data_IF_331344656203
#
_entry.id   IF_331344656203
#
_cell.length_a   1.000
_cell.length_b   1.000
_cell.length_c   1.000
_cell.angle_alpha   90.00
_cell.angle_beta   90.00
_cell.angle_gamma   90.00
#
_symmetry.space_group_name_H-M   'P 1'
#
loop_
_entity.id
_entity.type
_entity.pdbx_description
1 polymer ?
#
# COMPACT_ATOMS: atom_id res chain seq x y z
N UNK A 1 -11.16 9.05 -6.43
CA UNK A 1 -10.78 10.07 -7.90
C UNK A 1 -9.72 10.95 -7.60
N UNK A 2 -8.49 11.28 -7.75
CA UNK A 2 -8.00 12.21 -7.74
C UNK A 2 -7.46 12.69 -8.93
N UNK A 3 -8.06 13.95 -9.42
CA UNK A 3 -7.33 14.29 -10.54
C UNK A 3 -6.54 15.98 -9.86
N UNK A 4 -5.40 15.59 -10.88
CA UNK A 4 -4.19 17.08 -10.59
C UNK A 4 -4.55 17.77 -10.79
N UNK A 5 -4.41 19.51 -10.97
CA UNK A 5 -4.71 20.94 -11.08
C UNK A 5 -4.48 20.84 -12.64
N UNK A 6 -3.68 20.19 -13.75
CA UNK A 6 -3.65 19.75 -14.76
C UNK A 6 -4.58 19.31 -15.43
N UNK A 7 -5.31 18.66 -14.74
CA UNK A 7 -6.72 17.73 -15.68
C UNK A 7 -6.24 16.28 -15.51
N UNK A 8 -5.42 15.63 -15.60
CA UNK A 8 -4.51 14.66 -15.84
C UNK A 8 -5.08 13.54 -14.53
N UNK A 9 -5.23 12.49 -14.81
CA UNK A 9 -5.74 11.35 -13.20
C UNK A 9 -4.02 10.39 -13.78
N UNK A 10 -2.93 10.81 -13.08
CA UNK A 10 -1.81 9.67 -12.92
C UNK A 10 -2.04 8.27 -12.66
N UNK A 11 -3.03 7.99 -12.11
CA UNK A 11 -3.67 6.60 -11.45
C UNK A 11 -5.30 6.40 -11.68
N UNK A 12 -5.77 6.20 -13.23
CA UNK A 12 -7.04 5.73 -13.47
C UNK A 12 -7.44 4.76 -13.00
N UNK A 13 -6.27 3.94 -13.12
CA UNK A 13 -7.26 2.21 -12.88
C UNK A 13 -7.25 2.34 -10.93
N UNK A 14 -8.11 1.21 -10.67
CA UNK A 14 -8.24 1.35 -9.53
C UNK A 14 -7.11 0.01 -8.50
N UNK A 15 -6.71 -0.98 -9.74
CA UNK A 15 -5.29 -1.55 -9.08
C UNK A 15 -3.99 -0.79 -9.17
N UNK A 16 -4.04 0.27 -9.92
CA UNK A 16 -2.84 0.91 -9.94
C UNK A 16 -2.72 2.02 -8.75
N UNK A 17 -4.29 2.50 -8.29
CA UNK A 17 -4.25 3.64 -7.21
C UNK A 17 -4.14 2.79 -6.17
N UNK A 18 -4.42 1.44 -5.65
CA UNK A 18 -4.24 0.41 -4.72
C UNK A 18 -2.94 -0.01 -4.70
N UNK A 19 -2.70 -0.82 -5.47
CA UNK A 19 -1.01 -0.82 -5.43
C UNK A 19 0.00 0.70 -4.65
N UNK A 20 -0.85 1.19 -5.45
CA UNK A 20 0.27 2.80 -5.10
C UNK A 20 0.20 3.50 -2.95
N UNK A 21 -1.21 2.62 -2.87
CA UNK A 21 -1.78 2.97 -1.49
C UNK A 21 -0.62 1.58 -0.45
N UNK A 22 -0.15 0.61 -1.18
CA UNK A 22 0.27 -0.32 -0.28
C UNK A 22 1.48 -0.03 -0.42
N UNK A 23 2.36 0.26 -1.74
CA UNK A 23 4.08 0.58 -1.79
C UNK A 23 4.16 1.96 -0.73
N UNK A 24 3.33 3.10 -1.14
CA UNK A 24 3.47 4.06 -0.11
C UNK A 24 4.08 3.82 1.53
N UNK A 25 2.93 2.55 1.79
CA UNK A 25 3.31 2.08 3.40
C UNK A 25 4.34 1.29 3.59
N UNK A 26 4.75 0.63 2.70
CA UNK A 26 5.25 -0.68 3.16
C UNK A 26 6.88 -0.47 2.29
N UNK A 27 6.83 0.13 1.35
CA UNK A 27 8.14 0.38 0.38
C UNK A 27 8.18 1.71 0.11
N UNK A 28 8.16 2.43 -0.18
CA UNK A 28 8.41 4.31 -0.35
C UNK A 28 9.01 4.78 0.70
N UNK A 29 7.94 4.65 1.69
CA UNK A 29 8.13 5.39 3.47
C UNK A 29 9.62 4.52 3.95
N UNK A 30 9.31 3.28 3.80
CA UNK A 30 11.11 3.08 4.33
C UNK A 30 11.90 3.24 3.56
N UNK A 31 12.26 3.40 2.45
CA UNK A 31 12.85 3.78 1.30
C UNK A 31 13.57 4.83 1.34
N UNK A 32 12.51 5.64 1.83
CA UNK A 32 13.08 7.08 2.25
C UNK A 32 13.22 7.91 3.37
N UNK A 33 12.94 7.34 4.37
CA UNK A 33 12.52 7.49 5.86
C UNK A 33 12.77 6.24 6.89
N UNK A 34 12.83 5.32 6.64
CA UNK A 34 13.30 4.45 7.21
C UNK A 34 12.17 3.63 8.17
N UNK A 35 11.09 3.99 8.14
CA UNK A 35 9.67 3.88 8.95
C UNK A 35 8.70 3.51 8.11
N UNK A 36 7.59 2.45 8.57
CA UNK A 36 6.83 1.88 8.18
C UNK A 36 5.44 2.82 8.20
N UNK A 37 5.44 3.30 7.21
CA UNK A 37 3.84 4.39 6.67
C UNK A 37 2.26 3.84 7.62
N UNK A 38 2.51 2.47 7.28
CA UNK A 38 1.24 1.55 7.82
C UNK A 38 1.38 1.59 9.63
N UNK A 39 0.15 2.57 10.41
CA UNK A 39 -0.15 2.77 11.56
C UNK A 39 -1.04 1.84 12.03
N UNK A 40 -1.47 0.86 11.55
CA UNK A 40 -2.25 -0.14 11.93
C UNK A 40 -3.64 0.23 11.88
N UNK A 41 -3.84 1.19 11.25
CA UNK A 41 -5.73 1.94 11.56
C UNK A 41 -6.90 0.96 11.28
N UNK A 42 -6.51 -0.04 10.10
CA UNK A 42 -7.85 -1.08 10.33
C UNK A 42 -8.30 -0.83 9.04
N UNK A 43 -8.28 0.70 8.18
CA UNK A 43 -8.90 0.97 7.13
C UNK A 43 -8.87 0.01 5.73
N UNK A 44 -7.68 -1.17 5.70
CA UNK A 44 -7.50 -1.74 4.15
C UNK A 44 -8.57 -2.80 4.53
N UNK A 45 -8.61 -3.30 5.57
CA UNK A 45 -9.63 -4.55 6.18
C UNK A 45 -10.69 -4.01 5.72
N UNK A 46 -11.61 -3.13 6.28
CA UNK A 46 -12.59 -2.24 6.63
C UNK A 46 -13.33 -2.46 5.38
N UNK A 47 -12.53 -1.88 4.37
CA UNK A 47 -12.44 -2.02 3.01
C UNK A 47 -12.87 -2.67 1.91
N UNK A 48 -12.97 -4.12 2.30
CA UNK A 48 -12.28 -4.88 1.39
C UNK A 48 -13.68 -5.87 1.66
N UNK A 49 -14.42 -6.01 0.72
CA UNK A 49 -15.54 -6.60 0.29
C UNK A 49 -15.14 -8.52 0.74
N UNK A 50 -14.10 -9.09 0.75
CA UNK A 50 -13.43 -10.17 0.90
C UNK A 50 -12.61 -10.35 2.41
N UNK A 51 -13.28 -9.73 2.97
CA UNK A 51 -12.59 -9.27 4.83
C UNK A 51 -11.05 -9.58 4.60
N UNK A 52 -10.12 -9.58 3.27
CA UNK A 52 -8.64 -9.85 3.75
C UNK A 52 -8.08 -9.22 4.06
N UNK A 53 -6.84 -9.92 5.81
CA UNK A 53 -5.84 -8.85 6.02
C UNK A 53 -4.68 -8.59 5.27
N UNK A 54 -4.68 -7.60 4.30
CA UNK A 54 -3.40 -7.09 3.47
C UNK A 54 -2.22 -6.89 4.03
N UNK A 55 -2.19 -7.08 5.11
CA UNK A 55 -1.14 -6.77 5.74
C UNK A 55 -0.21 -8.05 6.24
N UNK A 56 -1.00 -9.28 6.29
CA UNK A 56 -1.13 -11.02 6.17
C UNK A 56 0.08 -11.30 5.02
N UNK A 57 -1.09 -10.75 4.09
CA UNK A 57 -0.43 -10.89 3.17
C UNK A 57 1.42 -10.35 2.13
N UNK A 58 0.66 -9.25 3.16
CA UNK A 58 2.28 -8.25 2.01
C UNK A 58 3.32 -8.92 3.15
N UNK A 59 3.03 -9.27 4.50
CA UNK A 59 4.14 -9.56 5.26
C UNK A 59 4.62 -11.66 4.48
N UNK A 60 3.78 -12.13 4.37
CA UNK A 60 3.56 -13.47 3.61
C UNK A 60 4.95 -13.02 2.44
N UNK A 61 4.60 -12.24 1.71
CA UNK A 61 5.22 -11.83 0.07
C UNK A 61 6.80 -11.34 0.95
N UNK A 62 6.80 -10.12 1.40
CA UNK A 62 7.89 -9.53 2.13
C UNK A 62 8.74 -10.31 2.97
N UNK A 63 8.29 -11.62 3.67
CA UNK A 63 8.95 -12.15 4.89
C UNK A 63 9.91 -13.60 3.99
N UNK A 64 9.92 -13.32 2.74
CA UNK A 64 11.60 -14.45 2.61
C UNK A 64 12.48 -13.51 3.70
N UNK A 65 13.22 -14.28 4.25
CA UNK A 65 13.84 -13.48 5.62
C UNK A 65 14.68 -13.29 4.84
N UNK A 66 15.62 -11.50 5.09
CA UNK A 66 17.02 -11.26 4.71
C UNK A 66 18.16 -12.29 5.21
N UNK A 67 18.12 -13.55 4.27
CA UNK A 67 19.05 -14.54 4.85
C UNK A 67 20.62 -13.82 4.70
N UNK A 68 21.16 -13.06 6.21
CA UNK A 68 22.42 -13.74 6.20
C UNK A 68 23.25 -12.25 5.53
#
# INVERSE_FOLDING_TARGET
YARVAGGANPRKDLIKRFKHRFLCKFSYRIDMQGIKGCTGCGRCIDGCQGGIDFREVIEEVYWTPIEQ
#
